data_IF_733057087991
#
_entry.id   IF_733057087991
#
_cell.length_a   1.000
_cell.length_b   1.000
_cell.length_c   1.000
_cell.angle_alpha   90.00
_cell.angle_beta   90.00
_cell.angle_gamma   90.00
#
_symmetry.space_group_name_H-M   'P 1'
#
loop_
_entity.id
_entity.type
_entity.pdbx_description
1 polymer ?
#
# COMPACT_ATOMS: atom_id res chain seq x y z
N UNK A 1 56.51 3.19 36.27
CA UNK A 1 56.85 2.02 38.14
C UNK A 1 55.81 1.30 38.32
N UNK A 2 55.24 0.57 38.39
CA UNK A 2 54.54 -1.00 39.05
C UNK A 2 54.56 -1.32 38.84
N UNK A 3 54.81 -3.09 38.35
CA UNK A 3 54.25 -4.26 37.30
C UNK A 3 53.27 -4.92 39.07
N UNK A 4 52.61 -5.64 38.65
CA UNK A 4 52.02 -6.32 39.35
C UNK A 4 51.89 -7.67 37.99
N UNK A 5 52.92 -9.07 38.04
CA UNK A 5 52.53 -10.12 38.07
C UNK A 5 51.15 -10.57 38.95
N UNK A 6 50.65 -11.44 38.22
CA UNK A 6 49.89 -12.61 38.69
C UNK A 6 49.69 -13.80 38.38
N UNK A 7 49.99 -14.73 38.32
CA UNK A 7 49.75 -16.51 38.57
C UNK A 7 48.73 -17.13 37.69
N UNK A 8 49.07 -18.12 37.35
CA UNK A 8 48.55 -19.34 36.39
C UNK A 8 48.53 -20.36 37.69
N UNK A 9 47.20 -21.17 37.95
CA UNK A 9 46.77 -22.06 38.49
C UNK A 9 46.41 -23.23 37.17
N UNK A 10 46.90 -23.92 36.72
CA UNK A 10 46.93 -24.94 36.05
C UNK A 10 46.23 -26.23 37.14
N UNK A 11 44.32 -26.18 36.33
CA UNK A 11 43.93 -27.56 36.80
C UNK A 11 43.54 -28.92 36.36
N UNK A 12 43.73 -29.21 36.17
CA UNK A 12 44.10 -30.89 35.51
C UNK A 12 42.60 -31.31 36.12
N UNK A 13 42.64 -31.94 35.19
CA UNK A 13 40.95 -32.91 35.67
C UNK A 13 41.28 -34.17 34.43
N UNK A 14 41.07 -35.00 35.25
CA UNK A 14 41.67 -36.49 34.96
C UNK A 14 40.31 -37.20 34.13
N UNK A 15 41.00 -37.69 33.01
CA UNK A 15 40.21 -38.71 32.03
C UNK A 15 40.03 -39.89 32.51
N UNK A 16 38.72 -40.23 33.39
CA UNK A 16 38.16 -41.70 33.31
C UNK A 16 37.98 -42.69 32.21
N UNK A 17 38.46 -43.18 31.45
CA UNK A 17 37.75 -43.90 30.12
C UNK A 17 37.13 -44.79 30.92
N UNK A 18 36.18 -45.27 30.59
CA UNK A 18 35.18 -46.40 30.31
C UNK A 18 34.96 -46.85 29.07
N UNK A 19 34.87 -48.13 28.93
CA UNK A 19 34.93 -48.89 27.92
C UNK A 19 33.39 -49.12 27.94
N UNK A 20 33.01 -49.18 26.94
CA UNK A 20 31.85 -48.94 26.63
C UNK A 20 31.37 -50.62 25.36
N UNK A 21 30.55 -52.05 25.99
CA UNK A 21 30.56 -53.10 25.41
C UNK A 21 30.00 -52.66 23.97
N UNK A 22 30.02 -54.05 23.06
CA UNK A 22 29.29 -53.48 21.79
C UNK A 22 28.42 -54.44 22.19
N UNK A 23 27.03 -54.32 22.28
CA UNK A 23 25.61 -54.98 21.79
C UNK A 23 24.77 -54.33 21.23
N UNK A 24 23.72 -54.78 20.94
CA UNK A 24 22.19 -54.42 19.72
C UNK A 24 22.26 -53.50 19.26
N UNK A 25 22.98 -53.41 17.71
CA UNK A 25 22.23 -52.88 16.49
C UNK A 25 20.48 -53.78 16.04
N UNK A 26 19.49 -52.83 16.73
CA UNK A 26 18.40 -53.31 15.99
C UNK A 26 17.92 -52.70 14.66
N UNK A 27 17.48 -53.07 13.59
CA UNK A 27 16.86 -52.43 13.04
C UNK A 27 16.22 -51.53 12.43
N UNK A 28 16.23 -49.75 13.11
CA UNK A 28 14.48 -49.36 12.78
C UNK A 28 14.30 -49.06 11.44
N UNK A 29 13.12 -49.62 11.12
CA UNK A 29 12.24 -49.55 10.08
C UNK A 29 12.40 -47.87 9.83
N UNK A 30 12.16 -47.52 8.91
CA UNK A 30 12.29 -46.29 8.35
C UNK A 30 11.10 -45.70 8.44
N UNK A 31 10.72 -44.63 9.20
CA UNK A 31 9.26 -44.41 9.86
C UNK A 31 8.84 -43.60 8.27
N UNK A 32 7.52 -44.04 7.62
CA UNK A 32 7.28 -43.21 6.52
C UNK A 32 7.04 -42.02 6.34
N UNK A 33 7.62 -41.52 5.23
CA UNK A 33 7.55 -39.77 5.21
C UNK A 33 5.86 -39.63 5.31
N UNK A 34 5.60 -38.57 6.44
CA UNK A 34 4.59 -38.28 6.94
C UNK A 34 3.97 -37.74 5.28
N UNK A 35 2.30 -38.22 5.11
CA UNK A 35 1.76 -37.90 3.96
C UNK A 35 1.80 -36.41 3.35
N UNK A 36 2.64 -35.22 3.47
CA UNK A 36 2.26 -34.26 2.99
C UNK A 36 0.94 -33.97 2.53
N UNK A 37 -0.11 -33.29 3.52
CA UNK A 37 -1.30 -32.85 2.89
C UNK A 37 -1.27 -32.00 1.83
N UNK A 38 -1.93 -31.99 0.51
CA UNK A 38 -1.80 -31.06 -0.75
C UNK A 38 -1.60 -29.85 -0.02
N UNK A 39 -0.76 -28.74 -0.16
CA UNK A 39 -1.27 -27.55 0.17
C UNK A 39 -2.20 -27.41 -0.84
N UNK A 40 -3.53 -26.50 0.31
CA UNK A 40 -4.62 -25.53 -0.49
C UNK A 40 -3.71 -24.91 -1.33
N UNK A 41 -3.63 -25.01 -2.62
CA UNK A 41 -3.74 -23.59 -2.93
C UNK A 41 -4.76 -22.49 -3.10
N UNK A 42 -4.45 -21.74 -2.38
CA UNK A 42 -5.11 -20.80 -2.08
C UNK A 42 -5.73 -19.98 -3.18
N UNK A 43 -6.49 -20.19 -3.71
CA UNK A 43 -6.84 -19.57 -5.21
C UNK A 43 -7.09 -17.84 -5.01
N UNK A 44 -6.16 -17.24 -5.27
CA UNK A 44 -6.45 -15.63 -5.06
C UNK A 44 -7.17 -15.73 -5.53
N UNK A 45 -8.04 -15.27 -4.73
CA UNK A 45 -9.48 -14.53 -5.19
C UNK A 45 -8.71 -13.40 -5.78
N UNK A 46 -9.05 -12.91 -7.32
CA UNK A 46 -9.49 -11.19 -8.05
C UNK A 46 -9.97 -10.51 -6.53
N UNK A 47 -9.07 -9.75 -5.92
CA UNK A 47 -9.72 -8.85 -5.08
C UNK A 47 -11.14 -8.52 -5.97
N UNK A 48 -12.25 -8.24 -5.19
CA UNK A 48 -13.56 -8.02 -5.41
C UNK A 48 -13.48 -6.16 -5.36
N UNK A 49 -14.16 -5.83 -6.84
CA UNK A 49 -13.87 -4.18 -6.78
C UNK A 49 -15.18 -3.49 -5.83
N UNK A 50 -15.20 -2.24 -5.61
CA UNK A 50 -16.08 -1.78 -4.56
C UNK A 50 -16.51 -0.82 -5.63
N UNK A 51 -17.39 -0.92 -6.03
CA UNK A 51 -18.49 -0.36 -6.79
C UNK A 51 -19.71 0.49 -6.13
N UNK A 52 -19.81 0.77 -5.02
CA UNK A 52 -21.11 1.29 -3.84
C UNK A 52 -20.73 2.41 -3.95
N UNK A 53 -19.81 2.86 -4.80
CA UNK A 53 -18.92 4.83 -4.50
C UNK A 53 -19.37 5.24 -3.13
N UNK A 54 -19.36 4.59 -1.70
CA UNK A 54 -19.46 4.68 -0.40
C UNK A 54 -17.93 5.47 -0.24
N UNK A 55 -17.72 6.41 1.02
CA UNK A 55 -16.59 6.90 1.79
C UNK A 55 -16.17 6.01 2.11
N UNK A 56 -14.65 6.04 2.08
CA UNK A 56 -13.69 5.23 2.92
C UNK A 56 -12.54 5.69 3.60
N UNK A 57 -12.12 5.30 5.01
CA UNK A 57 -11.10 6.41 5.77
C UNK A 57 -9.96 5.05 5.92
N UNK A 58 -8.72 5.63 5.12
CA UNK A 58 -7.58 4.77 5.50
C UNK A 58 -6.49 5.42 5.42
N UNK A 59 -5.10 4.48 5.18
CA UNK A 59 -3.49 5.49 4.59
C UNK A 59 -3.58 5.37 3.51
N UNK A 60 -3.14 6.41 2.83
CA UNK A 60 -2.18 7.34 1.46
C UNK A 60 -1.09 7.20 1.96
N UNK A 61 -0.13 7.22 0.79
CA UNK A 61 0.98 7.45 0.07
C UNK A 61 0.90 7.76 -0.97
N UNK A 62 2.08 7.92 -1.56
CA UNK A 62 2.30 8.33 -2.89
C UNK A 62 3.92 7.63 -3.36
N UNK A 63 3.45 7.49 -5.08
CA UNK A 63 4.55 6.54 -5.83
C UNK A 63 6.02 7.49 -5.47
N UNK A 64 6.93 6.32 -5.61
CA UNK A 64 8.37 6.20 -5.61
C UNK A 64 8.86 6.80 -6.86
N UNK A 65 9.65 8.01 -6.78
CA UNK A 65 10.04 8.84 -8.09
C UNK A 65 10.62 7.49 -9.32
N UNK A 66 10.84 6.29 -9.06
CA UNK A 66 11.21 5.35 -10.11
C UNK A 66 10.38 4.51 -10.40
N UNK A 67 8.47 5.21 -10.53
CA UNK A 67 7.48 4.34 -10.94
C UNK A 67 7.37 5.71 -11.71
N UNK A 68 7.98 6.88 -12.29
CA UNK A 68 7.75 7.80 -12.97
C UNK A 68 7.93 7.57 -14.44
N UNK A 69 7.13 7.33 -15.44
CA UNK A 69 7.05 6.78 -17.01
C UNK A 69 6.54 5.34 -17.21
N UNK A 70 6.16 4.50 -16.14
CA UNK A 70 5.80 2.81 -16.05
C UNK A 70 4.72 2.95 -16.13
N UNK A 71 4.23 1.92 -17.10
CA UNK A 71 2.93 1.53 -17.36
C UNK A 71 2.16 1.16 -16.41
N UNK A 72 1.08 2.04 -15.88
CA UNK A 72 -0.27 1.77 -14.78
C UNK A 72 -1.48 0.69 -15.74
N UNK A 73 -1.70 0.25 -14.79
CA UNK A 73 -2.98 -0.70 -14.82
C UNK A 73 -4.22 -0.44 -15.75
N UNK A 74 -4.32 0.24 -15.97
CA UNK A 74 -5.32 1.05 -17.08
C UNK A 74 -4.39 1.15 -18.50
N UNK A 75 -3.00 1.02 -18.47
CA UNK A 75 -2.46 0.93 -20.10
C UNK A 75 -1.52 2.67 -19.87
N UNK A 76 -1.98 3.76 -19.26
CA UNK A 76 -1.25 4.78 -19.02
C UNK A 76 -0.16 4.73 -18.85
N UNK A 77 1.02 5.82 -18.91
CA UNK A 77 2.33 6.09 -17.96
C UNK A 77 2.03 7.09 -16.55
N UNK A 78 2.58 6.35 -16.00
CA UNK A 78 2.25 7.30 -14.51
C UNK A 78 3.16 8.20 -14.79
N UNK A 79 2.57 9.76 -14.78
CA UNK A 79 2.96 11.01 -14.75
C UNK A 79 2.92 11.62 -12.86
N UNK A 80 4.33 11.83 -12.13
CA UNK A 80 4.19 12.33 -11.37
C UNK A 80 3.52 13.97 -10.84
N UNK A 81 3.59 14.81 -12.02
CA UNK A 81 2.54 15.52 -11.81
C UNK A 81 1.12 15.99 -12.25
N UNK A 82 0.22 14.46 -12.49
CA UNK A 82 -0.87 14.40 -12.72
C UNK A 82 -1.52 13.75 -11.69
N UNK A 83 -2.91 13.78 -11.31
CA UNK A 83 -3.77 13.25 -10.35
C UNK A 83 -4.12 12.03 -10.62
N UNK A 84 -2.93 11.21 -11.19
CA UNK A 84 -3.19 9.84 -11.21
C UNK A 84 -3.18 9.28 -9.68
N UNK A 85 -3.97 8.28 -9.38
CA UNK A 85 -3.77 7.30 -8.12
C UNK A 85 -3.58 5.48 -8.30
N UNK A 86 -3.52 5.10 -7.36
CA UNK A 86 -3.46 3.93 -7.47
C UNK A 86 -4.83 2.99 -6.10
N UNK A 87 -5.49 2.48 -6.67
CA UNK A 87 -6.31 1.53 -5.84
C UNK A 87 -6.39 0.15 -5.96
N UNK A 88 -6.19 -0.67 -4.73
CA UNK A 88 -6.91 -2.13 -4.86
C UNK A 88 -7.77 -2.28 -5.31
N UNK A 89 -9.34 -1.79 -4.24
CA UNK A 89 -10.45 -2.34 -4.13
C UNK A 89 -11.63 -0.90 -5.30
N UNK A 90 -11.29 0.08 -5.44
CA UNK A 90 -11.53 0.72 -6.80
C UNK A 90 -11.20 0.89 -7.95
N UNK A 91 -12.54 0.56 -8.94
CA UNK A 91 -12.49 0.45 -10.34
C UNK A 91 -11.72 1.55 -10.93
N UNK A 92 -11.14 1.12 -12.27
CA UNK A 92 -10.11 1.91 -13.09
C UNK A 92 -10.70 2.84 -13.50
N UNK A 93 -10.64 3.90 -13.65
CA UNK A 93 -11.51 5.22 -14.36
C UNK A 93 -12.12 5.71 -13.27
N UNK A 94 -12.05 5.50 -11.91
CA UNK A 94 -12.60 6.31 -10.86
C UNK A 94 -12.40 7.37 -10.39
N UNK A 95 -13.37 8.40 -10.68
CA UNK A 95 -12.54 9.86 -10.18
C UNK A 95 -12.97 10.00 -8.56
N UNK A 96 -11.96 10.68 -7.77
CA UNK A 96 -12.58 10.55 -6.09
C UNK A 96 -11.64 11.10 -5.76
N UNK A 97 -12.29 12.15 -4.90
CA UNK A 97 -11.91 13.40 -3.90
C UNK A 97 -11.02 12.89 -3.10
N UNK A 98 -9.55 13.01 -2.11
CA UNK A 98 -8.87 12.13 -1.59
C UNK A 98 -8.86 13.59 -0.44
N UNK A 99 -9.25 13.58 0.56
CA UNK A 99 -9.12 15.07 1.74
C UNK A 99 -7.87 13.67 2.80
N UNK A 100 -6.78 14.78 2.85
CA UNK A 100 -6.02 14.55 4.00
C UNK A 100 -6.57 14.88 5.36
N UNK A 101 -6.74 13.97 6.70
CA UNK A 101 -7.45 14.20 7.43
C UNK A 101 -6.83 15.00 8.57
N UNK A 102 -5.64 15.52 8.16
CA UNK A 102 -4.62 15.72 9.03
C UNK A 102 -4.31 17.84 8.98
N UNK A 103 -4.66 17.56 7.58
CA UNK A 103 -4.27 18.73 7.22
C UNK A 103 -5.83 19.53 6.84
N UNK A 104 -6.67 18.55 6.31
CA UNK A 104 -8.30 18.93 6.06
C UNK A 104 -8.05 19.53 4.29
N UNK A 105 -6.79 19.45 3.60
CA UNK A 105 -6.58 19.85 2.39
C UNK A 105 -7.13 18.48 1.44
N UNK A 106 -7.32 18.83 0.49
CA UNK A 106 -8.13 17.78 -0.60
C UNK A 106 -7.55 17.90 -2.05
N UNK A 107 -7.54 16.60 -2.96
CA UNK A 107 -7.74 16.85 -4.48
C UNK A 107 -8.55 15.68 -4.57
N UNK A 108 -8.85 15.90 -6.45
CA UNK A 108 -9.22 14.87 -6.92
C UNK A 108 -8.51 14.45 -7.91
N UNK A 109 -8.83 13.10 -7.90
CA UNK A 109 -8.13 12.12 -8.24
C UNK A 109 -8.72 11.32 -9.33
N UNK A 110 -7.56 10.51 -10.26
CA UNK A 110 -8.35 9.39 -11.09
C UNK A 110 -7.43 8.39 -11.04
N UNK A 111 -8.55 7.49 -10.33
CA UNK A 111 -7.95 5.67 -10.43
C UNK A 111 -7.01 5.08 -11.36
N UNK A 112 -6.02 4.54 -11.58
CA UNK A 112 -5.35 4.48 -13.19
C UNK A 112 -4.56 3.14 -13.09
N UNK A 113 -4.13 3.05 -11.48
CA UNK A 113 -3.41 1.77 -11.09
C UNK A 113 -4.03 1.18 -10.42
N UNK A 114 -3.09 -0.30 -10.16
CA UNK A 114 -3.18 -1.65 -8.58
C UNK A 114 -2.75 -1.00 -7.55
N UNK A 115 -2.80 -1.41 -6.53
CA UNK A 115 -2.31 -1.39 -5.44
C UNK A 115 -3.22 -0.39 -4.37
N UNK A 116 -2.35 0.39 -2.89
CA UNK A 116 -1.42 -0.58 -2.55
C UNK A 116 -1.37 -1.96 -1.85
N UNK A 117 -0.25 -2.50 -1.91
CA UNK A 117 -0.36 -3.97 -1.16
C UNK A 117 0.17 -4.09 -0.29
N UNK A 118 0.38 -3.10 0.55
CA UNK A 118 0.24 -2.71 2.11
C UNK A 118 -0.80 -2.28 2.78
N UNK A 119 -0.68 -3.44 3.58
CA UNK A 119 -1.81 -3.27 5.02
C UNK A 119 -1.93 -1.76 5.27
N UNK A 120 -3.45 -1.75 5.31
CA UNK A 120 -4.17 -0.58 6.04
C UNK A 120 -4.00 0.64 5.18
N UNK A 121 -3.13 0.84 3.83
CA UNK A 121 -3.24 1.43 2.55
C UNK A 121 -4.59 1.37 1.95
N UNK A 122 -4.62 2.33 1.53
CA UNK A 122 -6.24 2.47 0.53
C UNK A 122 -5.98 2.83 -0.71
N UNK A 123 -5.14 4.04 -0.63
CA UNK A 123 -4.61 4.50 -2.06
C UNK A 123 -3.42 5.14 -1.90
N UNK A 124 -2.45 5.43 -3.12
CA UNK A 124 -0.82 5.62 -3.62
C UNK A 124 -1.72 6.98 -4.30
N UNK A 125 -0.87 8.17 -4.14
CA UNK A 125 -0.80 9.44 -5.10
C UNK A 125 -0.15 9.47 -5.42
N UNK A 126 -0.01 10.31 -7.06
CA UNK A 126 0.89 11.34 -7.35
C UNK A 126 1.64 11.94 -6.55
N UNK A 127 3.03 12.09 -6.70
CA UNK A 127 3.96 12.85 -6.07
C UNK A 127 3.47 14.54 -6.15
N UNK A 128 2.56 15.23 -6.54
CA UNK A 128 2.15 16.22 -7.45
C UNK A 128 1.14 16.43 -5.92
N UNK A 129 -0.18 15.22 -6.33
CA UNK A 129 -1.30 15.58 -5.38
C UNK A 129 -1.04 15.06 -3.82
N UNK A 130 -0.20 14.19 -3.80
CA UNK A 130 0.58 14.07 -2.23
C UNK A 130 0.84 15.51 -1.81
N UNK A 131 1.77 15.97 -2.62
CA UNK A 131 2.09 17.61 -2.32
C UNK A 131 1.05 18.41 -1.86
N UNK A 132 0.15 18.61 -2.87
CA UNK A 132 -1.14 19.34 -2.33
C UNK A 132 -1.79 18.78 -1.68
N UNK A 133 -2.04 18.18 -0.91
CA UNK A 133 -3.00 17.65 -0.14
C UNK A 133 -1.95 17.52 1.53
N UNK A 134 -1.12 18.01 1.25
CA UNK A 134 -0.01 17.96 2.43
C UNK A 134 0.48 16.95 3.05
N UNK A 135 0.88 15.57 1.95
CA UNK A 135 1.39 14.66 2.04
C UNK A 135 3.40 15.08 2.22
N UNK A 136 4.33 15.05 3.30
CA UNK A 136 5.48 15.44 3.11
C UNK A 136 5.91 13.87 3.00
N UNK A 137 7.35 14.13 2.17
CA UNK A 137 8.34 12.88 2.23
C UNK A 137 9.27 12.65 3.25
N UNK A 138 9.05 12.94 4.37
CA UNK A 138 8.90 13.17 5.11
C UNK A 138 8.32 12.31 6.31
N UNK A 139 6.91 12.07 6.07
CA UNK A 139 5.63 11.53 6.77
C UNK A 139 5.48 10.61 5.83
N UNK A 140 5.70 10.37 4.40
CA UNK A 140 5.66 9.46 3.93
C UNK A 140 4.47 8.61 3.66
N UNK A 141 2.98 9.01 4.68
CA UNK A 141 2.11 7.88 5.21
C UNK A 141 1.56 8.74 5.50
N UNK A 142 0.10 9.05 5.26
CA UNK A 142 -1.05 9.99 6.38
C UNK A 142 -2.39 9.50 6.60
N UNK A 143 -3.16 9.95 7.14
CA UNK A 143 -4.86 9.32 6.95
C UNK A 143 -5.59 10.19 6.26
N UNK A 144 -6.25 9.34 5.57
CA UNK A 144 -6.98 9.96 4.50
C UNK A 144 -8.73 9.56 4.72
N UNK A 145 -9.72 10.81 4.05
CA UNK A 145 -11.09 9.90 3.41
C UNK A 145 -10.59 10.36 2.07
N UNK A 146 -11.26 9.21 1.22
CA UNK A 146 -11.09 8.48 0.05
C UNK A 146 -13.10 8.55 -0.44
N UNK A 147 -13.39 10.08 -0.86
CA UNK A 147 -14.84 9.93 -1.42
C UNK A 147 -15.06 9.80 -2.62
N UNK A 148 -15.45 8.58 -3.29
CA UNK A 148 -16.06 8.39 -5.07
C UNK A 148 -16.72 9.54 -5.35
N UNK A 149 -16.43 10.38 -6.60
CA UNK A 149 -16.91 11.29 -7.49
C UNK A 149 -17.97 10.55 -8.45
N UNK A 150 -17.31 9.62 -9.25
CA UNK A 150 -17.72 8.85 -10.23
C UNK A 150 -17.44 7.50 -10.08
N UNK A 151 -18.12 6.42 -10.33
CA UNK A 151 -17.76 4.66 -10.28
C UNK A 151 -18.26 4.39 -11.32
N UNK A 152 -17.38 3.12 -12.10
CA UNK A 152 -17.56 3.03 -13.33
C UNK A 152 -18.49 2.00 -12.63
N UNK A 153 -19.03 1.19 -13.41
CA UNK A 153 -20.43 -0.11 -13.20
C UNK A 153 -19.56 -1.00 -14.21
N UNK A 154 -19.97 -2.41 -14.01
CA UNK A 154 -19.23 -3.56 -15.22
C UNK A 154 -20.44 -3.17 -16.16
N UNK A 155 -21.37 -3.17 -16.38
CA UNK A 155 -22.26 -2.72 -17.41
C UNK A 155 -22.17 -1.57 -18.24
N UNK A 156 -20.68 -0.88 -18.21
CA UNK A 156 -20.58 0.13 -18.85
C UNK A 156 -21.10 1.64 -17.90
N UNK A 157 -22.21 1.20 -17.19
CA UNK A 157 -22.67 2.79 -16.23
C UNK A 157 -21.64 3.16 -15.96
N UNK A 158 -21.87 4.76 -15.22
CA UNK A 158 -21.41 5.37 -14.33
C UNK A 158 -22.38 5.80 -13.15
N UNK A 159 -21.75 5.07 -11.79
CA UNK A 159 -22.68 5.38 -10.78
C UNK A 159 -21.81 6.85 -10.50
N UNK A 160 -22.92 7.72 -9.61
CA UNK A 160 -22.51 8.99 -8.73
C UNK A 160 -21.98 8.33 -6.92
N UNK A 161 -20.46 8.34 -6.71
CA UNK A 161 -20.39 8.72 -5.73
C UNK A 161 -20.74 9.42 -4.41
N UNK A 162 -20.24 9.34 -3.20
CA UNK A 162 -20.09 10.03 -2.02
C UNK A 162 -19.96 11.61 -2.06
N UNK A 163 -19.17 12.05 -2.46
CA UNK A 163 -18.45 13.02 -3.09
C UNK A 163 -18.93 13.82 -4.09
N UNK A 164 -20.09 13.13 -5.16
CA UNK A 164 -20.65 13.87 -6.82
C UNK A 164 -20.89 15.23 -6.22
N UNK A 165 -22.06 15.40 -5.28
CA UNK A 165 -22.74 16.77 -4.63
C UNK A 165 -21.90 17.82 -4.23
N UNK A 166 -20.83 17.10 -3.79
CA UNK A 166 -19.99 18.73 -2.49
C UNK A 166 -19.20 19.09 -3.88
N UNK A 167 -18.85 18.30 -5.23
CA UNK A 167 -18.02 18.80 -6.24
C UNK A 167 -18.85 19.33 -6.77
N UNK A 168 -20.15 19.16 -7.70
CA UNK A 168 -20.63 20.09 -7.97
C UNK A 168 -21.39 21.48 -7.34
N UNK A 169 -21.50 21.38 -5.77
CA UNK A 169 -21.80 22.62 -5.36
C UNK A 169 -20.53 23.36 -5.60
N UNK A 170 -19.57 23.14 -5.50
CA UNK A 170 -18.00 23.97 -5.25
C UNK A 170 -17.61 24.36 -6.91
N UNK A 171 -18.07 23.72 -8.19
CA UNK A 171 -18.27 23.75 -9.63
C UNK A 171 -19.16 25.47 -9.82
N UNK A 172 -20.51 25.21 -9.50
CA UNK A 172 -21.13 26.46 -9.00
C UNK A 172 -20.76 27.31 -8.68
N UNK A 173 -19.86 27.57 -7.26
CA UNK A 173 -19.95 28.79 -6.66
C UNK A 173 -18.39 29.32 -7.61
N UNK A 174 -18.15 29.12 -8.08
CA UNK A 174 -17.25 29.88 -9.28
C UNK A 174 -18.11 31.48 -9.63
N UNK A 175 -17.95 32.32 -9.62
CA UNK A 175 -18.60 33.42 -10.44
C UNK A 175 -17.95 33.90 -11.59
N UNK A 176 -18.83 33.35 -12.03
CA UNK A 176 -18.80 33.76 -13.86
C UNK A 176 -18.11 34.89 -14.19
N UNK A 177 -16.97 35.39 -13.92
CA UNK A 177 -16.38 36.53 -14.51
C UNK A 177 -16.87 37.00 -15.37
N UNK A 178 -17.53 37.59 -15.99
CA UNK A 178 -18.19 38.37 -17.00
C UNK A 178 -16.53 39.09 -17.53
N UNK A 179 -15.80 38.95 -18.71
CA UNK A 179 -15.36 39.21 -19.36
C UNK A 179 -15.90 40.45 -19.96
N UNK A 180 -15.64 41.90 -19.46
CA UNK A 180 -16.09 43.09 -19.68
C UNK A 180 -15.89 43.18 -21.40
N UNK A 181 -16.55 43.10 -22.41
CA UNK A 181 -15.84 44.06 -23.86
C UNK A 181 -15.56 45.28 -23.84
N UNK A 182 -15.54 45.97 -23.09
CA UNK A 182 -15.20 47.53 -22.79
C UNK A 182 -13.87 48.06 -22.67
N UNK A 183 -12.93 46.97 -22.97
CA UNK A 183 -11.23 47.45 -23.05
C UNK A 183 -11.29 47.96 -24.50
N UNK A 184 -11.67 48.63 -25.12
CA UNK A 184 -10.92 49.39 -26.13
C UNK A 184 -9.87 50.15 -25.97
#
# INVERSE_FOLDING_TARGET
MIAVAAIFEAATFGIKTQAATPDQLAPQEPKSPARLAPARLAVIAKPQLDRSGKRRIGKASFYARMFAGRKMADGNRMDPQNNNAASRTLPLGTTAKVTNLKTGKSAVVTIQDRGPYVEGRIVDLSPATAQQIGITQREGVTKVEVAPITVPQSDGSVKLGAAAAEVRLASNDKPYRKTDPSVR
#
